data_IF_878256045958
#
_entry.id   IF_878256045958
#
_cell.length_a   1.000
_cell.length_b   1.000
_cell.length_c   1.000
_cell.angle_alpha   90.00
_cell.angle_beta   90.00
_cell.angle_gamma   90.00
#
_symmetry.space_group_name_H-M   'P 1'
#
loop_
_entity.id
_entity.type
_entity.pdbx_description
1 polymer ?
#
# COMPACT_ATOMS: atom_id res chain seq x y z
N UNK A 1 -7.78 -32.88 -14.95
CA UNK A 1 -8.17 -33.83 -14.35
C UNK A 1 -8.84 -33.50 -12.56
N UNK A 2 -9.85 -33.47 -12.73
CA UNK A 2 -10.89 -33.61 -12.71
C UNK A 2 -11.82 -32.71 -11.97
N UNK A 3 -12.97 -32.30 -12.45
CA UNK A 3 -13.85 -31.41 -11.69
C UNK A 3 -14.75 -32.30 -10.46
N UNK A 4 -15.47 -31.64 -9.90
CA UNK A 4 -16.74 -32.09 -9.12
C UNK A 4 -17.60 -30.45 -8.95
N UNK A 5 -18.69 -30.44 -9.60
CA UNK A 5 -19.64 -29.83 -9.54
C UNK A 5 -20.23 -29.82 -8.27
N UNK A 6 -20.40 -28.02 -8.18
CA UNK A 6 -21.60 -27.66 -6.98
C UNK A 6 -23.07 -28.17 -7.38
N UNK A 7 -24.07 -29.18 -6.70
CA UNK A 7 -25.42 -29.28 -7.26
C UNK A 7 -25.76 -29.29 -5.79
N UNK A 8 -26.31 -27.78 -5.32
CA UNK A 8 -27.62 -27.21 -4.40
C UNK A 8 -28.06 -26.36 -4.94
N UNK A 9 -28.74 -26.51 -5.62
CA UNK A 9 -30.24 -25.68 -6.02
C UNK A 9 -31.32 -26.18 -5.70
N UNK A 10 -31.33 -27.23 -6.39
CA UNK A 10 -33.03 -27.64 -6.44
C UNK A 10 -33.70 -28.49 -5.77
N UNK A 11 -32.90 -28.36 -4.28
CA UNK A 11 -34.04 -28.97 -3.43
C UNK A 11 -34.49 -28.18 -2.33
N UNK A 12 -34.64 -26.86 -2.52
CA UNK A 12 -35.10 -26.13 -1.58
C UNK A 12 -36.59 -25.61 -1.93
N UNK A 13 -36.68 -25.54 -3.54
CA UNK A 13 -37.57 -24.72 -3.54
C UNK A 13 -39.12 -25.60 -3.95
N UNK A 14 -39.05 -26.97 -3.89
CA UNK A 14 -39.79 -28.15 -3.75
C UNK A 14 -40.48 -28.37 -2.65
N UNK A 15 -40.00 -28.16 -1.36
CA UNK A 15 -40.92 -28.13 -0.22
C UNK A 15 -41.53 -27.04 0.36
N UNK A 16 -41.67 -26.13 -0.66
CA UNK A 16 -42.21 -24.70 0.09
C UNK A 16 -43.93 -24.75 -0.92
N UNK A 17 -43.91 -25.36 -1.81
CA UNK A 17 -45.08 -25.54 -2.99
C UNK A 17 -46.45 -26.80 -1.54
N UNK A 18 -46.33 -27.62 -0.88
CA UNK A 18 -47.04 -28.34 -0.17
C UNK A 18 -47.23 -27.65 1.09
N UNK A 19 -47.29 -26.73 1.79
CA UNK A 19 -47.57 -26.56 2.59
C UNK A 19 -48.81 -25.43 2.50
N UNK A 20 -49.26 -24.42 1.41
CA UNK A 20 -49.92 -23.47 0.99
C UNK A 20 -51.43 -24.43 0.82
N UNK A 21 -51.66 -25.62 0.97
CA UNK A 21 -52.97 -26.41 0.60
C UNK A 21 -53.72 -26.49 1.28
N UNK A 22 -53.66 -26.05 2.74
CA UNK A 22 -54.37 -26.14 4.05
C UNK A 22 -54.74 -25.11 4.81
N UNK A 23 -54.68 -23.76 4.28
CA UNK A 23 -55.16 -22.79 5.26
C UNK A 23 -56.50 -22.14 4.29
N UNK A 24 -57.58 -22.22 5.37
CA UNK A 24 -59.01 -21.96 5.11
C UNK A 24 -58.76 -20.45 5.03
N UNK A 25 -59.35 -19.59 3.45
CA UNK A 25 -59.12 -18.09 2.87
C UNK A 25 -60.56 -17.82 3.82
N UNK A 26 -61.49 -17.95 4.23
CA UNK A 26 -62.23 -17.30 4.79
C UNK A 26 -62.45 -16.70 6.08
N UNK A 27 -61.46 -16.32 7.06
CA UNK A 27 -61.91 -15.51 8.04
C UNK A 27 -60.96 -14.22 7.28
N UNK A 28 -61.70 -12.82 7.90
CA UNK A 28 -60.77 -11.53 7.99
C UNK A 28 -59.45 -11.48 8.52
N UNK A 29 -59.45 -12.22 9.44
CA UNK A 29 -58.06 -12.74 10.38
C UNK A 29 -57.06 -13.03 9.50
N UNK A 30 -57.60 -14.14 8.38
CA UNK A 30 -56.46 -14.93 7.61
C UNK A 30 -55.59 -13.60 6.05
N UNK A 31 -56.60 -12.82 6.42
CA UNK A 31 -55.81 -12.00 5.11
C UNK A 31 -54.88 -10.69 5.51
N UNK A 32 -55.58 -10.09 6.85
CA UNK A 32 -54.59 -9.57 7.91
C UNK A 32 -52.82 -10.35 8.16
N UNK A 33 -53.24 -11.66 8.59
CA UNK A 33 -52.12 -12.25 9.06
C UNK A 33 -50.84 -12.47 7.51
N UNK A 34 -51.79 -12.36 6.04
CA UNK A 34 -50.76 -12.73 5.13
C UNK A 34 -50.44 -11.35 4.43
N UNK A 35 -50.63 -9.95 5.10
CA UNK A 35 -50.53 -8.56 4.59
C UNK A 35 -49.20 -8.60 5.57
N UNK A 36 -49.86 -9.09 6.92
CA UNK A 36 -48.07 -8.90 8.15
C UNK A 36 -46.76 -9.48 7.66
N UNK A 37 -47.05 -10.69 7.15
CA UNK A 37 -45.98 -11.49 6.70
C UNK A 37 -45.36 -11.01 4.91
N UNK A 38 -46.33 -10.33 4.49
CA UNK A 38 -45.79 -9.57 3.18
C UNK A 38 -44.86 -8.52 3.55
N UNK A 39 -45.51 -7.13 4.36
CA UNK A 39 -44.75 -5.94 4.64
C UNK A 39 -43.34 -6.87 5.33
N UNK A 40 -43.57 -7.79 6.71
CA UNK A 40 -42.37 -7.96 6.65
C UNK A 40 -41.08 -8.78 6.11
N UNK A 41 -41.11 -9.21 5.19
CA UNK A 41 -40.49 -9.94 4.34
C UNK A 41 -39.82 -8.97 3.25
N UNK A 42 -40.74 -7.39 3.11
CA UNK A 42 -40.27 -6.70 2.24
C UNK A 42 -39.24 -5.70 3.07
N UNK A 43 -38.97 -5.47 4.75
CA UNK A 43 -38.57 -4.93 5.15
C UNK A 43 -37.03 -5.92 5.36
N UNK A 44 -36.91 -6.85 5.19
CA UNK A 44 -35.74 -7.44 5.57
C UNK A 44 -34.93 -7.54 4.00
N UNK A 45 -35.17 -6.93 2.71
CA UNK A 45 -34.28 -7.03 1.89
C UNK A 45 -33.67 -5.53 1.62
N UNK A 46 -33.06 -5.04 2.56
CA UNK A 46 -32.55 -3.95 2.48
C UNK A 46 -30.89 -4.30 3.37
N UNK A 47 -29.96 -4.15 2.16
CA UNK A 47 -28.43 -4.28 2.59
C UNK A 47 -27.57 -5.27 1.90
N UNK A 48 -27.74 -6.05 0.96
CA UNK A 48 -26.95 -6.58 0.15
C UNK A 48 -26.10 -5.54 -0.76
N UNK A 49 -25.25 -4.66 0.25
CA UNK A 49 -24.21 -3.74 0.05
C UNK A 49 -23.43 -4.39 -0.74
N UNK A 50 -23.63 -4.62 -2.16
CA UNK A 50 -22.47 -5.37 -2.91
C UNK A 50 -21.02 -4.56 -2.84
N UNK A 51 -20.22 -5.56 -2.02
CA UNK A 51 -18.71 -5.04 -1.92
C UNK A 51 -18.38 -4.85 -3.42
N UNK A 52 -18.05 -3.74 -3.96
CA UNK A 52 -17.20 -3.19 -4.88
C UNK A 52 -16.58 -4.32 -5.08
N UNK A 53 -15.24 -5.11 -6.05
CA UNK A 53 -14.32 -5.17 -5.46
C UNK A 53 -13.11 -4.50 -5.38
N UNK A 54 -12.67 -3.88 -4.04
CA UNK A 54 -11.61 -2.72 -4.03
C UNK A 54 -10.48 -3.31 -4.71
N UNK A 55 -10.06 -2.68 -5.92
CA UNK A 55 -8.74 -2.98 -6.92
C UNK A 55 -8.01 -3.33 -5.60
N UNK A 56 -6.99 -4.41 -5.74
CA UNK A 56 -5.72 -4.06 -4.67
C UNK A 56 -4.98 -3.27 -5.13
N UNK A 57 -4.93 -2.41 -5.82
CA UNK A 57 -3.91 -1.96 -6.78
C UNK A 57 -3.90 -0.79 -6.49
N UNK A 58 -4.39 -0.06 -5.81
CA UNK A 58 -4.52 1.47 -4.85
C UNK A 58 -3.91 1.52 -3.71
N UNK A 59 -3.13 0.88 -2.87
CA UNK A 59 -3.33 1.74 -1.56
C UNK A 59 -2.55 0.53 -0.48
N UNK A 60 -1.24 -0.06 -0.34
CA UNK A 60 -0.39 -0.03 0.58
C UNK A 60 0.90 -0.75 0.23
N UNK A 61 2.26 0.31 0.09
CA UNK A 61 3.29 -0.31 0.17
C UNK A 61 3.67 0.22 -2.01
N UNK A 62 2.74 1.19 -2.44
CA UNK A 62 3.84 1.60 -3.69
C UNK A 62 4.77 2.94 -3.18
N UNK A 63 5.37 2.78 -3.97
CA UNK A 63 6.48 3.78 -3.91
C UNK A 63 6.05 5.27 -3.87
N UNK A 64 6.13 6.30 -2.79
CA UNK A 64 5.63 7.55 -3.54
C UNK A 64 7.23 8.43 -3.55
N UNK A 65 6.73 9.68 -4.64
CA UNK A 65 8.22 10.16 -4.78
C UNK A 65 8.07 11.13 -3.68
N UNK A 66 9.86 11.35 -2.87
CA UNK A 66 10.20 13.13 -2.57
C UNK A 66 10.60 13.57 -3.07
N UNK A 67 11.08 14.61 -2.44
CA UNK A 67 12.17 15.74 -2.59
C UNK A 67 13.50 15.01 -2.77
N UNK A 68 14.09 15.19 -3.60
CA UNK A 68 16.04 14.55 -4.17
C UNK A 68 15.94 13.24 -4.80
N UNK A 69 14.69 12.29 -5.35
CA UNK A 69 14.36 11.64 -6.04
C UNK A 69 14.72 11.56 -7.46
N UNK A 70 15.56 10.83 -8.28
CA UNK A 70 15.80 10.85 -9.81
C UNK A 70 14.61 9.95 -10.58
N UNK A 71 14.24 10.90 -11.31
CA UNK A 71 13.37 9.92 -12.42
C UNK A 71 13.71 10.01 -13.37
N UNK A 72 13.09 8.75 -14.20
CA UNK A 72 13.59 8.56 -15.91
C UNK A 72 11.80 8.39 -16.72
N UNK A 73 11.64 10.06 -17.09
CA UNK A 73 10.48 10.25 -17.92
C UNK A 73 10.80 10.10 -18.95
N UNK A 74 10.35 8.73 -19.80
CA UNK A 74 10.33 8.08 -20.97
C UNK A 74 8.84 8.54 -22.03
N UNK A 75 8.84 9.31 -23.21
CA UNK A 75 7.95 9.51 -23.97
C UNK A 75 8.03 9.47 -25.07
N UNK A 76 7.23 7.98 -25.28
CA UNK A 76 7.30 6.73 -26.74
C UNK A 76 7.27 7.54 -27.56
N UNK A 77 8.16 7.32 -28.86
CA UNK A 77 8.38 8.59 -29.83
C UNK A 77 8.71 9.50 -29.99
N UNK A 78 9.38 9.90 -28.80
CA UNK A 78 9.44 12.03 -28.26
C UNK A 78 10.81 11.49 -27.70
N UNK A 79 11.84 11.39 -28.38
CA UNK A 79 13.07 11.39 -27.32
C UNK A 79 13.82 12.73 -27.21
N UNK A 80 12.99 13.69 -28.01
CA UNK A 80 13.56 15.49 -27.02
C UNK A 80 12.74 15.52 -25.93
N UNK A 81 11.70 14.76 -25.47
CA UNK A 81 10.65 14.92 -24.45
C UNK A 81 11.48 14.34 -23.39
N UNK A 82 11.73 13.11 -23.63
CA UNK A 82 12.14 11.78 -22.81
C UNK A 82 13.72 12.39 -22.19
N UNK A 83 13.86 12.19 -20.47
CA UNK A 83 14.95 12.69 -19.84
C UNK A 83 14.54 12.27 -18.59
N UNK A 84 15.94 12.25 -17.87
CA UNK A 84 16.34 12.16 -16.32
C UNK A 84 16.21 13.36 -15.43
N UNK A 85 15.31 13.19 -15.10
CA UNK A 85 14.96 14.41 -13.83
C UNK A 85 15.08 14.23 -12.73
N UNK A 86 15.25 15.60 -11.70
CA UNK A 86 15.25 15.16 -10.18
C UNK A 86 13.97 15.87 -9.72
N UNK A 87 13.36 15.30 -8.46
CA UNK A 87 12.47 15.96 -7.46
C UNK A 87 13.67 17.17 -7.36
N UNK A 88 12.69 18.12 -7.12
CA UNK A 88 13.36 19.62 -6.76
C UNK A 88 12.54 19.38 -5.33
N UNK A 89 13.54 20.48 -4.15
CA UNK A 89 12.91 20.59 -2.37
C UNK A 89 11.30 21.18 -2.41
N UNK A 90 10.86 21.56 -4.05
CA UNK A 90 9.59 22.12 -3.43
C UNK A 90 8.40 21.21 -4.32
N UNK A 91 9.15 20.01 -4.35
CA UNK A 91 8.51 18.69 -4.40
C UNK A 91 8.30 18.30 -5.99
N UNK A 92 8.24 19.23 -7.13
CA UNK A 92 8.16 19.88 -8.33
C UNK A 92 9.47 19.15 -9.45
N UNK A 93 9.24 18.46 -10.56
CA UNK A 93 9.94 18.23 -11.62
C UNK A 93 9.21 19.34 -12.93
N UNK A 94 10.62 19.59 -13.77
CA UNK A 94 10.30 19.87 -15.12
C UNK A 94 10.23 19.51 -16.42
N UNK A 95 8.79 19.36 -17.36
CA UNK A 95 9.55 18.86 -18.44
C UNK A 95 9.64 19.87 -19.59
N UNK A 96 10.31 19.28 -20.45
CA UNK A 96 10.04 20.46 -22.13
C UNK A 96 8.56 20.01 -22.26
N UNK A 97 7.93 21.39 -22.87
CA UNK A 97 6.70 20.98 -23.62
C UNK A 97 5.49 21.18 -22.74
N UNK A 98 5.61 20.56 -21.78
CA UNK A 98 4.87 20.14 -20.32
C UNK A 98 4.78 20.85 -19.58
N UNK A 99 5.83 21.61 -19.16
CA UNK A 99 6.45 22.84 -17.83
C UNK A 99 6.53 21.70 -16.57
N UNK A 100 5.99 22.20 -15.29
CA UNK A 100 5.81 22.09 -14.42
C UNK A 100 4.92 20.81 -13.54
N UNK A 101 5.20 20.14 -12.93
CA UNK A 101 4.35 19.07 -12.20
C UNK A 101 4.69 18.69 -10.75
N UNK A 102 4.03 18.39 -9.60
CA UNK A 102 3.61 17.99 -8.58
C UNK A 102 4.39 16.35 -8.58
N UNK A 103 5.12 16.15 -7.94
CA UNK A 103 5.79 14.82 -8.20
C UNK A 103 5.79 14.06 -6.63
N UNK A 104 5.95 14.93 -6.13
CA UNK A 104 6.40 14.43 -4.55
C UNK A 104 5.20 14.27 -4.08
N UNK A 105 5.07 13.24 -3.09
CA UNK A 105 3.50 12.22 -2.92
C UNK A 105 2.73 11.62 -3.79
N UNK A 106 3.35 11.46 -5.42
CA UNK A 106 2.81 10.83 -6.24
C UNK A 106 3.48 9.51 -6.64
N UNK A 107 2.49 8.68 -6.91
CA UNK A 107 3.52 7.25 -7.41
C UNK A 107 3.91 7.11 -9.25
N UNK A 108 4.43 6.50 -9.53
CA UNK A 108 5.31 6.34 -10.76
C UNK A 108 3.57 7.09 -11.81
N UNK A 109 2.88 6.06 -11.57
CA UNK A 109 1.79 5.80 -12.63
C UNK A 109 0.99 6.83 -12.42
N UNK A 110 0.36 7.50 -11.59
CA UNK A 110 -0.13 8.50 -10.86
C UNK A 110 0.49 9.84 -11.47
N UNK A 111 1.85 10.14 -11.53
CA UNK A 111 2.56 10.95 -12.04
C UNK A 111 2.68 11.28 -13.40
N UNK A 112 2.96 9.72 -14.14
CA UNK A 112 2.72 9.24 -15.55
C UNK A 112 1.54 10.05 -16.17
N UNK A 113 0.05 9.60 -15.64
CA UNK A 113 -0.93 9.95 -16.15
C UNK A 113 -1.30 11.32 -15.97
N UNK A 114 -0.54 11.68 -15.04
CA UNK A 114 -0.30 13.77 -15.24
C UNK A 114 0.10 14.25 -16.33
N UNK A 115 1.06 13.75 -16.35
CA UNK A 115 1.92 14.16 -17.57
C UNK A 115 1.41 13.99 -18.94
N UNK A 116 0.69 12.64 -19.45
CA UNK A 116 -0.16 12.45 -20.28
C UNK A 116 -1.22 13.19 -20.82
N UNK A 117 -1.45 14.11 -19.79
CA UNK A 117 -2.95 14.63 -19.61
C UNK A 117 -2.60 16.37 -20.26
N UNK A 118 -1.35 16.61 -19.99
CA UNK A 118 -0.68 18.12 -20.50
C UNK A 118 -0.13 17.95 -21.72
N UNK A 119 0.27 16.57 -21.88
CA UNK A 119 1.56 16.97 -23.35
C UNK A 119 0.51 15.92 -24.09
N UNK A 120 -0.92 15.53 -24.19
CA UNK A 120 -2.00 15.25 -25.26
C UNK A 120 -2.45 16.98 -26.20
N UNK A 121 -1.90 17.56 -25.70
CA UNK A 121 -2.23 18.90 -26.10
C UNK A 121 -1.05 19.71 -26.95
N UNK A 122 0.25 19.00 -27.13
CA UNK A 122 1.29 19.30 -27.86
C UNK A 122 1.71 17.90 -28.77
N UNK A 123 1.52 16.60 -28.21
CA UNK A 123 1.81 15.61 -28.65
C UNK A 123 0.65 14.99 -28.71
N UNK A 124 0.60 14.36 -30.08
CA UNK A 124 -0.65 12.86 -30.69
C UNK A 124 -0.35 11.67 -30.32
N UNK A 125 -1.25 11.05 -29.36
CA UNK A 125 -1.36 9.88 -28.28
C UNK A 125 -0.18 9.76 -27.68
N UNK A 126 0.01 10.50 -26.50
CA UNK A 126 1.62 10.83 -25.84
C UNK A 126 1.34 9.34 -24.80
N UNK A 127 2.50 8.66 -25.05
CA UNK A 127 2.77 7.00 -24.04
C UNK A 127 3.72 7.55 -23.10
N UNK A 128 2.95 7.77 -21.88
CA UNK A 128 4.62 7.87 -20.88
C UNK A 128 4.60 7.19 -19.83
N UNK A 129 5.85 6.60 -19.87
CA UNK A 129 6.41 5.67 -18.69
C UNK A 129 7.08 6.62 -17.63
N UNK A 130 6.84 6.39 -16.10
CA UNK A 130 7.94 6.80 -15.16
C UNK A 130 8.46 5.74 -14.51
N UNK A 131 9.96 5.92 -13.97
CA UNK A 131 10.64 4.89 -13.59
C UNK A 131 11.34 5.76 -12.86
N UNK A 132 11.46 5.14 -11.37
CA UNK A 132 12.39 5.62 -10.46
C UNK A 132 13.39 5.53 -10.61
N UNK A 133 15.09 6.19 -10.80
CA UNK A 133 16.41 5.99 -11.05
C UNK A 133 16.93 6.14 -9.89
N UNK A 134 16.53 6.76 -8.98
CA UNK A 134 17.49 6.76 -7.70
C UNK A 134 16.78 7.55 -6.72
N UNK A 135 16.65 6.34 -5.38
CA UNK A 135 15.60 6.86 -4.32
C UNK A 135 16.34 7.69 -3.49
N UNK A 136 16.70 9.05 -3.29
CA UNK A 136 16.76 9.87 -2.06
C UNK A 136 16.27 10.52 -1.25
N UNK A 137 14.91 10.44 -1.59
CA UNK A 137 14.08 11.31 -0.32
C UNK A 137 13.90 10.00 0.41
N UNK A 138 13.75 8.55 -0.01
CA UNK A 138 13.46 7.96 1.65
C UNK A 138 14.72 7.06 1.77
N UNK A 139 15.09 7.52 2.93
CA UNK A 139 16.76 7.02 3.42
C UNK A 139 16.43 6.66 5.00
N UNK A 140 17.58 5.88 5.41
CA UNK A 140 17.86 5.81 6.66
C UNK A 140 19.51 5.71 7.17
N UNK A 141 19.63 5.99 8.20
CA UNK A 141 21.53 6.07 8.67
C UNK A 141 21.56 5.00 9.33
N UNK A 142 22.42 3.90 9.56
CA UNK A 142 23.22 3.03 10.37
C UNK A 142 24.55 3.56 11.22
N UNK A 143 24.81 3.95 12.26
CA UNK A 143 25.95 4.36 12.84
C UNK A 143 26.34 3.61 13.90
N UNK A 144 27.25 3.63 14.33
CA UNK A 144 28.17 2.86 14.99
C UNK A 144 29.43 1.39 15.14
N UNK A 145 28.45 0.08 15.77
CA UNK A 145 29.57 -0.85 15.08
C UNK A 145 29.06 -1.86 14.77
N UNK A 146 28.85 -1.65 13.25
CA UNK A 146 28.75 -2.46 12.00
C UNK A 146 29.22 -2.68 11.07
N UNK A 147 29.77 -3.32 10.22
CA UNK A 147 30.47 -3.44 9.49
C UNK A 147 30.58 -2.31 8.39
N UNK A 148 29.21 -2.42 8.05
CA UNK A 148 29.17 -0.95 7.25
C UNK A 148 28.42 0.32 7.38
N UNK A 149 29.17 1.11 8.37
CA UNK A 149 27.89 1.89 8.77
C UNK A 149 28.54 3.21 7.61
N UNK A 150 26.71 4.10 7.62
CA UNK A 150 26.32 4.67 6.34
C UNK A 150 24.61 5.00 6.21
N UNK A 151 24.87 5.33 4.60
CA UNK A 151 23.47 5.91 4.50
C UNK A 151 22.86 5.03 3.73
N UNK A 152 21.62 4.64 3.55
CA UNK A 152 20.84 3.51 3.20
C UNK A 152 19.70 3.75 2.17
N UNK A 153 19.12 3.37 1.38
CA UNK A 153 17.55 3.50 0.54
C UNK A 153 16.98 2.85 1.13
N UNK A 154 15.42 3.61 1.24
CA UNK A 154 14.17 2.75 1.98
C UNK A 154 13.63 2.75 0.64
N UNK A 155 13.46 1.99 -0.09
CA UNK A 155 12.98 1.70 -1.72
C UNK A 155 12.00 0.27 -1.21
N UNK A 156 11.94 -0.31 0.14
CA UNK A 156 10.75 -1.18 0.53
C UNK A 156 11.07 -1.17 2.09
N UNK A 157 9.64 -2.16 2.35
CA UNK A 157 9.52 -2.52 3.88
C UNK A 157 11.07 -3.02 4.86
N UNK A 158 11.39 -2.14 5.31
CA UNK A 158 12.68 -3.28 6.29
C UNK A 158 12.69 -2.71 7.50
N UNK A 159 12.98 -3.73 7.76
CA UNK A 159 12.90 -3.91 9.63
C UNK A 159 14.57 -3.63 10.16
N UNK A 160 14.56 -3.30 11.66
CA UNK A 160 15.86 -3.49 12.35
C UNK A 160 16.72 -4.19 11.97
N UNK A 161 16.39 -5.48 12.19
CA UNK A 161 17.06 -6.16 11.67
C UNK A 161 18.15 -6.22 10.48
N UNK A 162 16.92 -6.20 9.54
CA UNK A 162 17.51 -6.32 8.09
C UNK A 162 17.90 -4.81 7.50
N UNK A 163 17.75 -4.02 8.46
CA UNK A 163 19.08 -2.94 8.07
C UNK A 163 20.34 -3.05 8.47
N UNK A 164 20.68 -3.65 9.85
CA UNK A 164 21.75 -3.63 10.28
C UNK A 164 22.37 -4.94 9.68
N UNK A 165 21.75 -6.08 9.33
CA UNK A 165 21.73 -7.26 8.23
C UNK A 165 22.56 -6.25 6.57
N UNK A 166 21.84 -5.35 6.39
CA UNK A 166 22.30 -4.36 5.19
C UNK A 166 23.56 -3.75 5.27
N UNK A 167 23.53 -3.21 6.28
CA UNK A 167 25.48 -2.53 6.75
C UNK A 167 26.00 -3.33 7.12
N UNK A 168 26.06 -5.03 6.48
CA UNK A 168 26.99 -6.11 7.08
C UNK A 168 27.14 -6.86 7.97
N UNK A 169 26.34 -6.67 9.27
CA UNK A 169 25.89 -6.87 10.55
C UNK A 169 26.92 -6.33 11.33
N UNK A 170 26.71 -6.47 12.34
CA UNK A 170 27.60 -6.40 13.34
C UNK A 170 28.89 -6.42 13.48
N UNK A 171 29.74 -5.77 14.20
CA UNK A 171 31.20 -5.37 14.42
C UNK A 171 31.57 -6.68 15.85
N UNK A 172 32.48 -6.61 15.82
CA UNK A 172 33.21 -7.53 17.05
C UNK A 172 33.04 -6.96 18.30
N UNK A 173 32.93 -5.48 18.15
CA UNK A 173 32.63 -4.89 19.43
C UNK A 173 31.24 -4.33 19.91
N UNK A 174 30.31 -5.14 18.95
CA UNK A 174 28.55 -4.36 19.13
C UNK A 174 28.52 -5.02 20.51
N UNK A 175 27.96 -4.03 20.88
CA UNK A 175 26.86 -3.91 22.16
C UNK A 175 25.40 -4.38 21.40
N UNK A 176 24.76 -5.99 21.41
CA UNK A 176 23.75 -6.25 20.86
C UNK A 176 22.82 -6.07 21.51
N UNK A 177 22.95 -5.89 22.99
CA UNK A 177 21.86 -5.27 23.85
C UNK A 177 20.98 -4.08 24.12
N UNK A 178 21.44 -3.28 23.22
CA UNK A 178 20.83 -1.85 23.55
C UNK A 178 21.14 -1.63 22.17
N UNK A 179 20.90 -1.46 21.39
CA UNK A 179 20.27 -0.67 20.10
C UNK A 179 19.40 0.28 19.94
N UNK A 180 19.63 1.29 19.46
CA UNK A 180 19.00 2.67 19.53
C UNK A 180 18.37 2.84 18.38
N UNK A 181 17.44 3.32 17.92
CA UNK A 181 16.71 3.65 16.92
C UNK A 181 15.88 5.11 17.22
N UNK A 182 16.52 5.79 16.37
CA UNK A 182 15.93 7.33 16.75
C UNK A 182 15.57 7.76 15.57
N UNK A 183 14.23 8.06 15.33
CA UNK A 183 13.11 8.63 14.94
C UNK A 183 14.03 9.52 14.60
N UNK A 184 13.25 10.26 13.14
CA UNK A 184 13.38 11.57 12.35
C UNK A 184 12.89 13.08 13.16
N UNK A 185 13.21 13.91 13.94
CA UNK A 185 12.69 15.26 13.99
C UNK A 185 11.17 15.27 13.61
N UNK A 186 10.81 15.15 12.29
CA UNK A 186 9.79 15.97 12.11
C UNK A 186 8.47 14.77 12.28
N UNK A 187 8.87 13.70 12.70
CA UNK A 187 7.29 12.34 13.03
C UNK A 187 7.41 12.07 14.75
N UNK A 188 8.01 12.93 15.27
CA UNK A 188 8.37 12.55 16.70
C UNK A 188 9.51 12.03 17.26
N UNK A 189 10.45 12.52 17.90
CA UNK A 189 11.42 12.47 18.48
C UNK A 189 11.33 11.08 19.53
N UNK A 190 11.44 10.01 18.96
CA UNK A 190 11.34 8.98 19.59
C UNK A 190 12.30 7.53 19.14
N UNK A 191 12.74 7.49 21.06
CA UNK A 191 14.05 7.10 20.63
C UNK A 191 13.39 5.20 21.09
N UNK A 192 13.42 4.46 20.47
CA UNK A 192 12.93 3.09 20.25
C UNK A 192 14.33 2.31 20.57
N UNK A 193 14.33 1.47 21.81
CA UNK A 193 15.57 0.35 21.69
C UNK A 193 15.08 -0.94 21.64
N UNK A 194 16.41 -1.63 20.57
CA UNK A 194 16.33 -3.30 20.36
C UNK A 194 17.18 -3.88 21.00
N UNK A 195 16.60 -4.96 21.99
CA UNK A 195 17.95 -5.89 22.17
C UNK A 195 17.79 -6.81 21.23
N UNK A 196 19.36 -7.41 20.76
CA UNK A 196 19.46 -8.47 20.05
C UNK A 196 19.31 -9.87 20.59
N UNK A 197 19.70 -9.84 21.65
CA UNK A 197 20.12 -10.52 22.57
C UNK A 197 18.71 -11.66 22.81
N UNK A 198 17.93 -10.38 23.42
CA UNK A 198 16.26 -11.22 23.90
C UNK A 198 15.57 -11.45 22.93
N UNK A 199 15.72 -10.96 21.48
CA UNK A 199 15.32 -11.32 20.09
C UNK A 199 15.18 -12.71 19.47
N UNK A 200 16.63 -13.05 20.22
CA UNK A 200 16.91 -14.52 19.74
C UNK A 200 16.84 -15.29 20.56
N UNK A 201 15.89 -15.28 21.96
CA UNK A 201 16.01 -15.97 22.60
C UNK A 201 14.12 -16.37 22.34
N UNK A 202 13.51 -15.31 21.61
CA UNK A 202 12.29 -15.03 21.50
C UNK A 202 11.35 -14.31 21.96
N UNK A 203 12.07 -13.63 22.81
CA UNK A 203 11.73 -12.38 24.03
C UNK A 203 11.58 -11.45 23.15
N UNK A 204 10.23 -10.67 23.45
CA UNK A 204 10.38 -9.07 22.85
C UNK A 204 10.53 -9.15 21.52
N UNK A 205 9.47 -9.77 20.62
CA UNK A 205 10.29 -10.05 19.12
C UNK A 205 9.48 -9.03 18.33
N UNK A 206 8.36 -8.58 19.10
CA UNK A 206 7.83 -6.71 18.52
C UNK A 206 8.62 -5.58 18.21
N UNK A 207 9.71 -5.81 19.25
CA UNK A 207 10.79 -4.78 19.09
C UNK A 207 11.72 -4.93 17.59
N UNK A 208 11.47 -5.83 16.54
CA UNK A 208 11.93 -5.47 15.34
C UNK A 208 11.26 -5.22 14.38
N UNK A 209 10.82 -3.54 14.65
CA UNK A 209 9.84 -2.96 13.96
C UNK A 209 10.40 -2.60 13.09
N UNK A 210 9.60 -2.00 11.57
CA UNK A 210 9.51 -1.35 10.64
C UNK A 210 10.26 0.16 10.76
N UNK A 211 11.52 -0.20 9.93
CA UNK A 211 12.22 1.27 9.80
C UNK A 211 11.38 2.55 8.64
N UNK A 212 11.35 3.73 9.20
CA UNK A 212 10.91 4.85 8.87
C UNK A 212 12.03 5.71 8.33
N UNK A 213 11.51 6.56 7.00
CA UNK A 213 12.14 7.53 6.51
C UNK A 213 13.16 8.28 7.39
N UNK A 214 14.29 8.43 7.05
CA UNK A 214 15.31 9.57 7.92
C UNK A 214 15.47 8.92 9.62
N UNK A 215 15.13 7.24 9.88
CA UNK A 215 15.54 6.93 10.71
C UNK A 215 16.59 6.71 11.24
N UNK A 216 17.30 6.58 12.20
CA UNK A 216 18.81 6.99 12.47
C UNK A 216 18.90 5.67 13.65
N UNK A 217 19.87 4.22 12.91
CA UNK A 217 20.01 3.05 14.01
C UNK A 217 21.32 3.66 14.31
N UNK A 218 21.65 3.32 15.56
CA UNK A 218 22.89 3.37 16.15
C UNK A 218 23.29 2.11 17.27
N UNK A 219 24.23 1.29 17.12
CA UNK A 219 24.72 0.02 17.51
C UNK A 219 25.52 0.97 18.20
N UNK A 220 25.65 0.74 19.60
CA UNK A 220 26.95 0.97 20.48
C UNK A 220 28.46 -0.20 20.70
#
# INVERSE_FOLDING_TARGET
MVFTDCVVEHTCFKNFRKTIHKFNLTSKMGLLLLIFLATGAFLLMDSVVAAQPQNPEEGSGLYEFGAGDVLDVLVFGEPEISRTVFVRSDGRISLPLAGEFMAAGKTPKALAKKITEKLIKVVESPNVTVILAESSSKIYYVLGQVAEPGQYSLTQSVTVLQAIARAGGFSEWAKKSRIMIIGSPQQSEKIVYFDYDDFLKGDNTEQNIVIKPEDTIVVP
#
